data_IF_912853478118
#
_entry.id   IF_912853478118
#
_cell.length_a   1.000
_cell.length_b   1.000
_cell.length_c   1.000
_cell.angle_alpha   90.00
_cell.angle_beta   90.00
_cell.angle_gamma   90.00
#
_symmetry.space_group_name_H-M   'P 1'
#
loop_
_entity.id
_entity.type
_entity.pdbx_description
1 polymer ?
#
# COMPACT_ATOMS: atom_id res chain seq x y z
N UNK A 1 10.46 49.01 31.36
CA UNK A 1 9.83 48.45 30.73
C UNK A 1 10.03 47.61 29.78
N UNK A 2 11.69 47.32 29.37
CA UNK A 2 12.40 46.47 28.38
C UNK A 2 12.30 44.67 29.04
N UNK A 3 12.25 44.75 30.38
CA UNK A 3 12.08 43.43 30.87
C UNK A 3 11.12 42.96 30.57
N UNK A 4 10.09 43.17 30.13
CA UNK A 4 8.59 42.18 30.17
C UNK A 4 8.54 41.67 28.99
N UNK A 5 9.18 43.05 27.81
CA UNK A 5 9.07 42.02 26.53
C UNK A 5 9.92 40.97 25.83
N UNK A 6 11.20 40.91 26.87
CA UNK A 6 12.74 40.30 26.55
C UNK A 6 11.93 39.07 26.93
N UNK A 7 10.92 38.34 28.38
CA UNK A 7 10.47 37.62 28.73
C UNK A 7 8.79 36.71 27.64
N UNK A 8 8.67 38.20 27.81
CA UNK A 8 7.19 37.37 26.47
C UNK A 8 7.96 36.84 24.86
N UNK A 9 8.95 37.88 24.58
CA UNK A 9 9.50 37.11 23.70
C UNK A 9 10.27 35.65 23.50
N UNK A 10 10.58 35.56 24.69
CA UNK A 10 11.59 33.98 25.15
C UNK A 10 10.50 33.46 25.45
N UNK A 11 9.31 33.08 25.99
CA UNK A 11 8.11 32.41 26.00
C UNK A 11 7.38 31.84 24.89
N UNK A 12 7.33 32.85 23.81
CA UNK A 12 6.75 32.81 22.60
C UNK A 12 7.75 31.76 21.87
N UNK A 13 9.26 32.07 22.12
CA UNK A 13 10.29 31.07 20.94
C UNK A 13 10.08 29.52 21.73
N UNK A 14 9.92 29.50 23.14
CA UNK A 14 10.15 28.48 23.80
C UNK A 14 8.53 27.67 23.14
N UNK A 15 7.92 28.14 23.06
CA UNK A 15 6.31 27.59 22.60
C UNK A 15 6.56 27.36 21.44
N UNK A 16 6.69 27.59 20.25
CA UNK A 16 7.76 27.29 18.66
C UNK A 16 8.48 26.23 18.85
N UNK A 17 9.69 26.74 20.14
CA UNK A 17 10.94 24.84 19.56
C UNK A 17 9.89 23.88 20.55
N UNK A 18 9.04 23.55 21.36
CA UNK A 18 8.38 22.89 21.83
C UNK A 18 7.29 22.40 20.57
N UNK A 19 6.94 23.29 19.92
CA UNK A 19 5.72 22.95 18.28
C UNK A 19 6.71 22.25 17.44
N UNK A 20 7.79 22.46 17.06
CA UNK A 20 8.57 21.87 15.77
C UNK A 20 9.23 20.52 16.76
N UNK A 21 9.36 20.44 18.26
CA UNK A 21 9.79 19.44 18.48
C UNK A 21 8.95 17.60 18.54
N UNK A 22 7.86 18.56 18.49
CA UNK A 22 6.27 17.79 18.44
C UNK A 22 6.00 17.61 16.84
N UNK A 23 6.39 18.42 15.97
CA UNK A 23 6.47 18.12 14.56
C UNK A 23 7.36 16.94 14.02
N UNK A 24 8.26 17.08 14.68
CA UNK A 24 9.65 16.48 14.77
C UNK A 24 9.88 14.88 14.92
N UNK A 25 8.74 14.05 15.79
CA UNK A 25 8.40 13.04 16.40
C UNK A 25 7.82 12.44 14.69
N UNK A 26 8.84 11.19 14.79
CA UNK A 26 8.65 10.23 13.48
C UNK A 26 7.54 10.06 13.17
N UNK A 27 6.26 10.36 12.58
CA UNK A 27 5.08 10.02 12.40
C UNK A 27 5.47 8.54 12.06
N UNK A 28 5.41 7.41 13.00
CA UNK A 28 5.18 5.70 12.64
C UNK A 28 4.28 5.80 11.47
N UNK A 29 5.04 4.75 10.71
CA UNK A 29 4.49 4.18 9.48
C UNK A 29 3.29 3.38 9.36
N UNK A 30 3.04 2.94 10.63
CA UNK A 30 1.98 1.59 11.14
C UNK A 30 0.91 3.04 12.19
N UNK A 31 0.78 3.84 12.07
CA UNK A 31 0.00 5.16 13.20
C UNK A 31 -0.71 6.11 11.99
N UNK A 32 -0.28 6.22 10.50
CA UNK A 32 -1.47 6.46 9.61
C UNK A 32 -2.51 5.96 9.60
N UNK A 33 -3.50 6.49 10.29
CA UNK A 33 -5.05 5.59 10.35
C UNK A 33 -5.74 6.38 8.91
N UNK A 34 -5.64 5.46 7.88
CA UNK A 34 -6.75 5.41 6.23
C UNK A 34 -7.83 5.28 6.43
N UNK A 35 -8.13 6.66 6.49
CA UNK A 35 -10.05 6.60 6.19
C UNK A 35 -10.60 6.74 5.19
N UNK A 36 -10.53 5.43 4.98
CA UNK A 36 -11.15 5.09 3.13
C UNK A 36 -12.64 5.81 2.74
N UNK A 37 -13.26 5.84 3.85
CA UNK A 37 -14.56 7.24 3.94
C UNK A 37 -14.39 8.29 2.99
N UNK A 38 -12.76 8.86 3.33
CA UNK A 38 -12.54 10.38 2.71
C UNK A 38 -12.73 10.37 1.18
N UNK A 39 -12.30 9.53 0.56
CA UNK A 39 -12.12 9.54 -0.83
C UNK A 39 -12.83 8.56 -1.29
N UNK A 40 -13.68 7.91 -1.23
CA UNK A 40 -15.35 6.98 -1.93
C UNK A 40 -16.38 7.23 -0.66
N UNK A 41 -17.46 8.10 -1.36
CA UNK A 41 -18.82 7.84 -0.64
C UNK A 41 -19.56 6.68 -0.34
N UNK A 42 -18.98 5.92 -0.16
CA UNK A 42 -19.82 4.51 0.18
C UNK A 42 -19.62 3.77 1.50
N UNK A 43 -21.46 3.65 1.65
CA UNK A 43 -21.76 3.02 3.61
C UNK A 43 -20.36 2.48 4.06
N UNK A 44 -19.87 2.63 5.39
CA UNK A 44 -18.82 1.90 6.17
C UNK A 44 -19.16 0.03 5.80
N UNK A 45 -19.91 -0.68 6.11
CA UNK A 45 -20.15 -1.42 6.27
C UNK A 45 -20.57 -2.24 4.72
N UNK A 46 -20.54 -1.34 3.41
CA UNK A 46 -20.73 -1.86 2.20
C UNK A 46 -19.08 -1.76 1.65
N UNK A 47 -18.07 -0.66 2.10
CA UNK A 47 -16.87 -0.72 2.30
C UNK A 47 -15.95 -1.97 2.40
N UNK A 48 -16.40 -2.62 3.09
CA UNK A 48 -15.73 -3.72 3.78
C UNK A 48 -15.78 -5.20 2.91
N UNK A 49 -17.02 -4.93 2.47
CA UNK A 49 -17.53 -6.71 1.78
C UNK A 49 -16.34 -5.94 0.03
N UNK A 50 -16.56 -5.04 0.08
CA UNK A 50 -16.12 -4.79 -1.31
C UNK A 50 -14.50 -5.02 -1.52
N UNK A 51 -14.21 -4.40 -0.36
CA UNK A 51 -12.79 -4.78 -0.44
C UNK A 51 -12.48 -5.67 -0.02
N UNK A 52 -13.11 -6.67 0.85
CA UNK A 52 -12.67 -8.28 1.27
C UNK A 52 -12.89 -9.29 -0.40
N UNK A 53 -14.11 -8.83 -0.92
CA UNK A 53 -14.62 -9.64 -2.57
C UNK A 53 -13.11 -9.33 -2.80
N UNK A 54 -12.84 -7.69 -3.31
CA UNK A 54 -11.21 -7.51 -4.23
C UNK A 54 -10.13 -8.02 -3.92
N UNK A 55 -10.25 -8.35 -2.49
CA UNK A 55 -9.01 -9.73 -2.00
C UNK A 55 -9.11 -10.79 -2.63
N UNK A 56 -10.51 -10.94 -2.75
CA UNK A 56 -10.33 -12.36 -3.03
C UNK A 56 -10.24 -12.42 -4.81
N UNK A 57 -11.14 -11.71 -5.18
CA UNK A 57 -11.05 -11.78 -7.07
C UNK A 57 -9.58 -11.19 -7.68
N UNK A 58 -9.17 -10.63 -7.15
CA UNK A 58 -7.51 -9.67 -7.80
C UNK A 58 -7.13 -10.89 -8.13
N UNK A 59 -6.54 -11.73 -6.97
CA UNK A 59 -5.36 -13.28 -7.35
C UNK A 59 -6.14 -14.10 -8.44
N UNK A 60 -7.46 -14.26 -8.49
CA UNK A 60 -7.76 -15.16 -9.30
C UNK A 60 -8.00 -14.11 -10.56
N UNK A 61 -8.38 -13.05 -11.19
CA UNK A 61 -8.20 -12.65 -12.45
C UNK A 61 -6.97 -12.39 -13.02
N UNK A 62 -6.06 -12.11 -11.69
CA UNK A 62 -4.58 -11.72 -12.14
C UNK A 62 -4.02 -12.89 -12.34
N UNK A 63 -4.16 -14.35 -11.68
CA UNK A 63 -3.54 -15.63 -12.61
C UNK A 63 -4.36 -16.26 -14.38
N UNK A 64 -5.43 -15.94 -13.86
CA UNK A 64 -6.52 -15.87 -15.12
C UNK A 64 -5.58 -15.13 -16.77
N UNK A 65 -5.38 -14.28 -16.01
CA UNK A 65 -4.45 -12.90 -17.16
C UNK A 65 -3.32 -13.63 -17.22
N UNK A 66 -2.64 -13.89 -16.04
CA UNK A 66 -1.15 -14.36 -16.19
C UNK A 66 -0.65 -15.94 -17.37
N UNK A 67 -1.72 -17.13 -16.75
CA UNK A 67 -2.39 -18.17 -17.80
C UNK A 67 -2.40 -18.01 -19.42
N UNK A 68 -3.22 -16.88 -19.46
CA UNK A 68 -3.60 -16.38 -20.77
C UNK A 68 -2.44 -15.43 -21.56
N UNK A 69 -1.96 -14.83 -20.88
CA UNK A 69 -1.29 -13.77 -21.49
C UNK A 69 0.35 -14.90 -21.85
N UNK A 70 0.98 -15.58 -21.05
CA UNK A 70 2.31 -15.77 -20.37
C UNK A 70 2.15 -17.24 -21.06
N UNK A 71 1.12 -18.08 -20.57
CA UNK A 71 1.54 -19.52 -20.95
C UNK A 71 0.75 -20.11 -22.32
N UNK A 72 -0.16 -19.72 -22.26
CA UNK A 72 -1.50 -19.59 -23.62
C UNK A 72 -0.50 -18.85 -24.50
N UNK A 73 0.07 -17.47 -24.50
CA UNK A 73 0.36 -16.60 -25.27
C UNK A 73 -0.59 -15.84 -26.29
N UNK A 74 -1.88 -15.94 -25.69
CA UNK A 74 -3.06 -15.05 -25.81
C UNK A 74 -4.21 -15.73 -27.22
N UNK A 75 -3.53 -17.67 -27.12
CA UNK A 75 -4.14 -18.67 -27.80
C UNK A 75 -5.10 -19.02 -27.07
N UNK A 76 -6.46 -19.07 -27.52
CA UNK A 76 -7.91 -20.05 -26.87
C UNK A 76 -7.69 -21.27 -27.11
N UNK A 77 -7.24 -21.81 -28.35
CA UNK A 77 -6.83 -23.16 -28.08
C UNK A 77 -5.65 -23.94 -27.61
N UNK A 78 -4.71 -23.67 -27.25
CA UNK A 78 -3.88 -23.09 -25.97
C UNK A 78 -4.23 -23.40 -24.86
N UNK A 79 -4.87 -22.24 -24.20
CA UNK A 79 -5.45 -22.28 -23.60
C UNK A 79 -6.51 -23.18 -22.87
N UNK A 80 -7.28 -23.57 -23.68
CA UNK A 80 -8.59 -24.84 -23.55
C UNK A 80 -8.03 -26.09 -23.33
N UNK A 81 -6.39 -26.66 -23.35
CA UNK A 81 -5.91 -27.61 -23.50
C UNK A 81 -5.13 -27.60 -22.08
N UNK A 82 -5.17 -26.24 -21.79
CA UNK A 82 -4.64 -26.49 -20.14
C UNK A 82 -5.36 -27.54 -18.96
N UNK A 83 -4.79 -28.30 -18.59
CA UNK A 83 -5.61 -29.12 -17.27
C UNK A 83 -5.76 -28.70 -16.27
N UNK A 84 -6.73 -28.98 -15.51
CA UNK A 84 -7.21 -28.14 -14.19
C UNK A 84 -5.72 -28.24 -13.14
N UNK A 85 -5.02 -29.39 -12.84
CA UNK A 85 -3.88 -29.17 -12.19
C UNK A 85 -2.74 -28.88 -12.54
N UNK A 86 -2.55 -28.05 -13.90
CA UNK A 86 -1.63 -27.51 -14.37
C UNK A 86 -2.31 -26.12 -14.57
N UNK A 87 -3.17 -25.74 -14.40
CA UNK A 87 -3.79 -24.93 -13.79
C UNK A 87 -3.24 -24.22 -12.60
N UNK A 88 -3.33 -24.62 -11.70
CA UNK A 88 -3.17 -24.37 -10.36
C UNK A 88 -1.33 -24.22 -10.30
N UNK A 89 -0.63 -25.21 -10.71
CA UNK A 89 0.76 -25.01 -10.63
C UNK A 89 1.45 -23.55 -11.76
N UNK A 90 0.55 -22.98 -12.62
CA UNK A 90 0.90 -22.35 -13.49
C UNK A 90 -0.03 -20.90 -12.71
N UNK A 91 -0.67 -20.96 -11.70
CA UNK A 91 -1.31 -19.78 -11.12
C UNK A 91 -0.52 -19.39 -10.20
N UNK A 92 0.18 -20.60 -9.09
CA UNK A 92 1.00 -20.41 -8.09
C UNK A 92 2.10 -19.73 -8.46
N UNK A 93 2.95 -20.36 -9.77
CA UNK A 93 3.88 -19.40 -10.12
C UNK A 93 3.35 -17.69 -10.83
N UNK A 94 2.34 -17.89 -11.41
CA UNK A 94 2.04 -16.18 -11.64
C UNK A 94 1.67 -15.02 -10.21
N UNK A 95 1.35 -16.25 -8.94
CA UNK A 95 1.41 -15.46 -7.80
C UNK A 95 3.17 -15.17 -6.73
N UNK A 96 3.87 -16.20 -6.90
CA UNK A 96 5.37 -15.85 -7.09
C UNK A 96 5.88 -14.90 -7.89
N UNK A 97 5.57 -14.94 -8.63
CA UNK A 97 6.69 -13.61 -9.55
C UNK A 97 5.57 -11.80 -9.41
N UNK A 98 4.42 -11.93 -8.65
CA UNK A 98 3.55 -10.90 -8.33
C UNK A 98 4.57 -10.37 -6.69
N UNK A 99 4.71 -11.86 -6.18
CA UNK A 99 5.31 -11.48 -4.55
C UNK A 99 6.41 -11.09 -4.57
N UNK A 100 7.42 -11.54 -5.69
CA UNK A 100 8.83 -11.33 -5.65
C UNK A 100 8.93 -10.20 -6.31
N UNK A 101 7.86 -9.16 -7.46
CA UNK A 101 8.06 -7.92 -7.65
C UNK A 101 7.61 -6.84 -6.61
N UNK A 102 6.60 -7.45 -6.05
CA UNK A 102 5.81 -6.35 -4.36
C UNK A 102 7.13 -6.50 -3.26
N UNK A 103 7.77 -7.61 -3.30
CA UNK A 103 9.07 -7.72 -2.11
C UNK A 103 10.01 -6.14 -2.46
N UNK A 104 10.49 -6.54 -4.25
CA UNK A 104 11.52 -5.71 -4.75
C UNK A 104 11.03 -4.20 -4.69
N UNK A 105 9.62 -4.20 -4.61
CA UNK A 105 9.07 -2.82 -4.50
C UNK A 105 9.19 -2.29 -2.97
N UNK A 106 9.01 -3.37 -1.78
CA UNK A 106 9.13 -3.22 -0.41
C UNK A 106 10.52 -2.86 0.00
N UNK A 107 11.64 -3.51 -0.42
CA UNK A 107 13.36 -3.11 -0.20
C UNK A 107 13.61 -1.53 -1.29
N UNK A 108 13.16 -1.06 -2.00
CA UNK A 108 13.21 -0.33 -2.91
C UNK A 108 12.78 1.12 -2.04
N UNK A 109 11.84 0.77 -1.02
CA UNK A 109 10.97 2.26 -0.79
C UNK A 109 11.64 2.02 0.65
N UNK A 110 11.86 0.93 1.19
CA UNK A 110 13.01 0.92 2.41
C UNK A 110 13.92 1.82 2.29
N UNK A 111 14.72 1.08 1.25
CA UNK A 111 16.22 1.56 1.18
C UNK A 111 15.99 3.58 1.02
N UNK A 112 15.17 3.70 0.20
CA UNK A 112 14.67 5.04 -0.09
C UNK A 112 14.22 5.88 1.11
N UNK A 113 13.64 5.02 2.11
CA UNK A 113 12.97 6.29 3.28
C UNK A 113 14.53 6.23 3.92
N UNK A 114 15.40 5.28 3.82
CA UNK A 114 16.50 5.45 4.94
C UNK A 114 17.40 7.07 4.63
N UNK A 115 16.90 7.24 3.25
CA UNK A 115 17.94 8.67 2.35
C UNK A 115 16.76 9.93 3.07
N UNK A 116 15.82 9.72 3.66
CA UNK A 116 15.50 11.14 4.10
C UNK A 116 15.30 11.16 5.72
#
# INVERSE_FOLDING_TARGET
KRNLQDRYYRKQKERQIGKDKIKKVPKSFFAQEIHLSNYINLSENSINTIVFLAFILIPYITGLLFIFLIIAKANLAIFHEINIDEYFVYWSIGYEVLASILLMIIIKSSINFNRR
#
